data_IF_061891122397
#
_entry.id   IF_061891122397
#
_cell.length_a   1.000
_cell.length_b   1.000
_cell.length_c   1.000
_cell.angle_alpha   90.00
_cell.angle_beta   90.00
_cell.angle_gamma   90.00
#
_symmetry.space_group_name_H-M   'P 1'
#
loop_
_entity.id
_entity.type
_entity.pdbx_description
1 polymer ?
#
# COMPACT_ATOMS: atom_id res chain seq x y z
N UNK A 1 -6.06 84.88 0.13
CA UNK A 1 -5.07 84.41 0.71
C UNK A 1 -5.16 82.56 1.44
N UNK A 2 -5.23 82.19 0.51
CA UNK A 2 -5.28 80.55 1.06
C UNK A 2 -4.17 79.92 1.34
N UNK A 3 -4.34 78.93 2.62
CA UNK A 3 -3.43 78.39 2.96
C UNK A 3 -3.23 76.97 2.60
N UNK A 4 -1.95 77.05 1.69
CA UNK A 4 -2.17 75.50 1.13
C UNK A 4 -1.56 74.63 2.46
N UNK A 5 -2.88 73.66 2.43
CA UNK A 5 -2.44 72.39 3.18
C UNK A 5 -1.23 71.43 3.25
N UNK A 6 -0.64 71.49 4.01
CA UNK A 6 0.89 71.11 4.06
C UNK A 6 0.14 69.05 3.71
N UNK A 7 0.53 68.45 2.74
CA UNK A 7 0.34 67.02 2.07
C UNK A 7 0.85 66.27 3.37
N UNK A 8 0.76 65.67 4.09
CA UNK A 8 0.84 64.65 5.34
C UNK A 8 1.66 63.83 4.46
N UNK A 9 3.47 63.31 4.32
CA UNK A 9 3.86 62.15 4.23
C UNK A 9 3.45 61.27 5.03
N UNK A 10 3.36 59.84 4.28
CA UNK A 10 2.83 58.98 5.52
C UNK A 10 4.07 58.19 6.06
N UNK A 11 4.13 58.34 6.99
CA UNK A 11 5.59 57.55 8.39
C UNK A 11 5.48 56.46 7.58
N UNK A 12 6.73 55.89 7.28
CA UNK A 12 7.35 53.71 6.73
C UNK A 12 6.56 53.35 7.73
N UNK A 13 6.09 53.33 9.21
CA UNK A 13 5.37 52.49 9.75
C UNK A 13 3.60 51.86 9.09
N UNK A 14 3.23 53.06 7.78
CA UNK A 14 1.68 52.57 8.22
C UNK A 14 1.50 51.82 6.54
N UNK A 15 2.77 51.47 6.22
CA UNK A 15 2.50 50.08 5.20
C UNK A 15 2.81 49.01 5.58
N UNK A 16 1.46 48.70 5.12
CA UNK A 16 0.94 46.96 5.79
C UNK A 16 0.69 46.36 4.63
N UNK A 17 1.72 45.43 4.47
CA UNK A 17 1.71 44.28 3.28
C UNK A 17 1.36 43.08 3.72
N UNK A 18 0.21 42.16 3.06
CA UNK A 18 -0.65 41.74 2.67
C UNK A 18 0.71 40.33 2.86
N UNK A 19 0.17 38.90 3.40
CA UNK A 19 1.05 37.65 2.97
C UNK A 19 1.05 37.42 1.43
N UNK A 20 2.14 37.21 0.72
CA UNK A 20 2.22 36.25 -0.56
C UNK A 20 2.35 35.12 -0.68
N UNK A 21 1.85 34.38 -0.85
CA UNK A 21 1.89 32.62 -0.74
C UNK A 21 2.84 32.79 -1.74
N UNK A 22 4.07 32.05 -1.69
CA UNK A 22 4.77 31.62 -3.40
C UNK A 22 5.28 30.31 -3.00
N UNK A 23 5.02 29.56 -3.57
CA UNK A 23 5.33 28.18 -3.61
C UNK A 23 6.97 28.08 -2.64
N UNK A 24 7.60 27.11 -2.24
CA UNK A 24 8.29 26.91 -1.79
C UNK A 24 9.18 26.39 -3.23
N UNK A 25 10.63 26.64 -3.26
CA UNK A 25 11.36 26.21 -4.67
C UNK A 25 12.14 25.06 -4.49
N UNK A 26 11.87 24.44 -3.41
CA UNK A 26 11.62 22.53 -2.76
C UNK A 26 11.07 21.92 -3.66
N UNK A 27 9.79 22.58 -3.67
CA UNK A 27 8.29 22.02 -3.44
C UNK A 27 8.04 22.31 -5.22
N UNK A 28 8.40 23.26 -5.60
CA UNK A 28 8.77 23.24 -7.19
C UNK A 28 9.84 22.48 -7.51
N UNK A 29 10.80 22.34 -7.09
CA UNK A 29 12.06 21.22 -7.73
C UNK A 29 11.27 19.63 -7.88
N UNK A 30 10.98 19.40 -6.76
CA UNK A 30 10.04 18.17 -6.07
C UNK A 30 9.25 18.05 -7.21
N UNK A 31 8.52 18.38 -7.52
CA UNK A 31 7.25 18.45 -8.29
C UNK A 31 7.99 18.39 -10.29
N UNK A 32 8.78 19.18 -10.30
CA UNK A 32 9.55 19.19 -12.21
C UNK A 32 9.89 17.61 -12.38
N UNK A 33 10.88 17.21 -10.84
CA UNK A 33 11.37 15.77 -10.64
C UNK A 33 10.65 14.60 -10.63
N UNK A 34 9.37 14.90 -9.82
CA UNK A 34 8.21 13.86 -9.66
C UNK A 34 7.59 13.83 -11.18
N UNK A 35 7.09 14.60 -11.68
CA UNK A 35 6.31 14.35 -13.11
C UNK A 35 7.37 13.80 -14.14
N UNK A 36 8.95 14.18 -14.04
CA UNK A 36 9.93 13.44 -15.35
C UNK A 36 10.17 11.93 -15.02
N UNK A 37 10.04 11.43 -13.82
CA UNK A 37 10.01 10.35 -13.20
C UNK A 37 9.04 9.41 -13.20
N UNK A 38 7.32 9.97 -12.93
CA UNK A 38 6.15 9.59 -13.43
C UNK A 38 5.82 9.49 -14.57
N UNK A 39 5.98 10.11 -15.78
CA UNK A 39 6.30 10.43 -17.26
C UNK A 39 7.22 9.30 -17.73
N UNK A 40 7.90 8.69 -17.15
CA UNK A 40 8.77 7.75 -17.25
C UNK A 40 10.21 8.31 -18.37
N UNK A 41 10.53 9.63 -17.79
CA UNK A 41 11.85 10.61 -18.77
C UNK A 41 13.00 10.10 -17.83
N UNK A 42 12.51 9.63 -16.91
CA UNK A 42 13.61 9.52 -16.13
C UNK A 42 13.32 8.27 -15.25
N UNK A 43 14.37 7.33 -16.22
CA UNK A 43 14.11 5.93 -16.12
C UNK A 43 14.79 5.12 -14.83
N UNK A 44 13.76 4.19 -14.34
CA UNK A 44 13.76 3.65 -12.94
C UNK A 44 15.07 3.11 -12.58
N UNK A 45 16.21 3.09 -11.38
CA UNK A 45 17.34 2.64 -11.12
C UNK A 45 18.12 3.88 -11.67
N UNK A 46 17.74 5.05 -12.57
CA UNK A 46 18.99 6.17 -13.03
C UNK A 46 18.88 6.70 -11.70
N UNK A 47 20.11 6.92 -12.13
CA UNK A 47 21.48 8.05 -10.75
C UNK A 47 20.37 9.41 -11.44
N UNK A 48 20.14 10.42 -10.47
CA UNK A 48 19.89 11.81 -10.56
C UNK A 48 20.69 12.64 -10.82
N UNK A 49 21.40 13.78 -11.45
CA UNK A 49 22.76 14.26 -11.44
C UNK A 49 22.59 14.62 -10.08
N UNK A 50 24.11 14.19 -9.59
CA UNK A 50 24.63 14.88 -8.21
C UNK A 50 24.21 16.42 -7.16
N UNK A 51 24.01 16.23 -6.43
CA UNK A 51 23.65 17.67 -5.70
C UNK A 51 24.19 18.81 -6.34
N UNK A 52 25.41 19.15 -6.62
CA UNK A 52 26.10 20.35 -6.97
C UNK A 52 25.85 20.48 -8.41
N UNK A 53 25.23 19.00 -8.89
CA UNK A 53 25.12 19.38 -10.50
C UNK A 53 23.44 20.15 -10.47
N UNK A 54 22.57 19.77 -9.64
CA UNK A 54 21.19 20.19 -9.75
C UNK A 54 21.84 21.68 -9.20
N UNK A 55 22.31 21.89 -8.19
CA UNK A 55 22.74 23.42 -8.12
C UNK A 55 22.91 24.53 -8.84
N UNK A 56 24.12 24.04 -9.85
CA UNK A 56 24.21 24.72 -10.91
C UNK A 56 23.14 24.55 -12.37
N UNK A 57 22.38 23.54 -12.52
CA UNK A 57 21.47 23.77 -12.86
C UNK A 57 20.23 24.74 -12.70
N UNK A 58 19.84 24.30 -11.65
CA UNK A 58 18.64 25.19 -10.58
C UNK A 58 18.78 26.51 -10.75
N UNK A 59 20.07 26.18 -10.57
CA UNK A 59 20.64 28.14 -9.39
C UNK A 59 19.85 28.17 -7.96
N UNK A 60 19.39 27.02 -7.60
CA UNK A 60 19.02 26.56 -6.13
C UNK A 60 20.01 26.69 -5.45
N UNK A 61 19.94 26.98 -3.96
CA UNK A 61 20.87 27.01 -3.03
C UNK A 61 20.59 25.28 -2.60
N UNK A 62 22.25 24.88 -1.93
CA UNK A 62 22.38 23.65 -1.96
C UNK A 62 21.05 23.12 -0.68
N UNK A 63 20.73 23.25 -0.01
CA UNK A 63 19.55 23.37 0.99
C UNK A 63 18.28 22.96 0.46
N UNK A 64 17.90 23.61 -0.91
CA UNK A 64 16.53 23.95 -1.11
C UNK A 64 16.53 22.30 -1.88
N UNK A 65 17.89 21.97 -2.97
CA UNK A 65 17.83 20.51 -3.52
C UNK A 65 17.96 19.30 -2.51
N UNK A 66 18.72 19.38 -1.51
CA UNK A 66 18.48 18.41 -0.77
C UNK A 66 17.25 18.29 -0.38
N UNK A 67 16.26 19.68 0.18
CA UNK A 67 14.67 19.23 0.67
C UNK A 67 14.04 18.73 -0.60
N UNK A 68 14.22 18.94 -1.80
CA UNK A 68 13.34 18.62 -2.95
C UNK A 68 13.71 16.90 -3.17
N UNK A 69 15.18 16.66 -3.00
CA UNK A 69 15.39 15.27 -2.99
C UNK A 69 14.48 14.23 -1.93
N UNK A 70 14.88 15.29 -0.41
CA UNK A 70 13.72 14.45 0.26
C UNK A 70 12.44 14.06 0.27
N UNK A 71 11.78 15.39 -0.01
CA UNK A 71 10.31 15.21 -0.41
C UNK A 71 10.20 14.16 -1.78
N UNK A 72 11.11 13.72 -2.47
CA UNK A 72 10.87 12.46 -3.61
C UNK A 72 11.55 11.38 -2.78
N UNK A 73 12.27 11.07 -1.56
CA UNK A 73 12.17 10.17 -1.15
C UNK A 73 11.23 9.46 -0.33
N UNK A 74 10.73 10.62 0.77
CA UNK A 74 9.41 9.92 1.29
C UNK A 74 8.19 10.01 0.90
N UNK A 75 8.16 10.10 -0.81
CA UNK A 75 6.94 10.11 -1.79
C UNK A 75 7.53 8.71 -2.32
N UNK A 76 8.28 8.07 -2.04
CA UNK A 76 9.53 6.73 -2.49
C UNK A 76 9.35 6.51 -4.51
N UNK A 77 9.87 7.97 -4.94
CA UNK A 77 10.20 8.41 -5.84
C UNK A 77 11.80 8.14 -6.33
N UNK A 78 12.49 8.44 -5.45
CA UNK A 78 13.52 8.44 -4.82
C UNK A 78 14.25 7.64 -4.22
N UNK A 79 15.57 6.69 -4.00
CA UNK A 79 16.66 6.64 -3.45
C UNK A 79 17.39 7.05 -3.09
N UNK A 80 18.29 7.71 -1.60
CA UNK A 80 19.25 8.27 -1.75
C UNK A 80 20.49 7.09 -0.81
N UNK A 81 21.28 6.84 -1.83
CA UNK A 81 21.95 6.08 -1.46
C UNK A 81 23.74 6.74 -0.14
N UNK A 82 24.36 6.46 0.54
CA UNK A 82 25.11 7.30 1.18
C UNK A 82 26.63 6.58 1.03
N UNK A 83 28.01 7.82 0.50
CA UNK A 83 29.22 6.87 0.32
C UNK A 83 29.64 7.15 -0.82
N UNK A 84 30.68 7.27 -1.18
CA UNK A 84 31.35 7.61 -2.74
C UNK A 84 31.08 7.10 -3.71
N UNK A 85 30.06 5.80 -3.71
CA UNK A 85 29.14 5.90 -5.29
C UNK A 85 27.68 6.05 -4.65
N UNK A 86 27.41 7.12 -4.10
CA UNK A 86 26.31 7.26 -3.15
C UNK A 86 25.41 8.17 -4.19
N UNK A 87 24.25 8.37 -4.22
CA UNK A 87 23.58 9.46 -4.90
C UNK A 87 22.42 9.29 -5.15
N UNK A 88 21.08 10.19 -5.52
CA UNK A 88 19.84 9.88 -5.51
C UNK A 88 19.06 8.82 -6.46
N UNK A 89 18.68 8.03 -6.46
CA UNK A 89 18.24 6.72 -7.44
C UNK A 89 17.00 6.85 -8.01
N UNK A 90 16.32 7.11 -8.87
CA UNK A 90 14.79 7.13 -8.88
C UNK A 90 14.71 5.69 -8.71
N UNK A 91 13.53 5.79 -8.19
CA UNK A 91 12.60 4.52 -8.23
C UNK A 91 11.05 4.64 -8.29
N UNK A 92 10.27 3.62 -8.46
CA UNK A 92 8.83 3.83 -8.84
C UNK A 92 7.96 3.49 -7.67
N UNK A 93 6.64 3.92 -7.18
CA UNK A 93 5.99 3.46 -6.17
C UNK A 93 5.72 1.69 -6.39
N UNK A 94 5.51 1.34 -5.34
CA UNK A 94 5.33 -0.23 -5.62
C UNK A 94 3.91 -0.53 -4.93
N UNK A 95 3.57 -1.90 -4.76
CA UNK A 95 2.47 -2.36 -4.36
C UNK A 95 2.80 -2.16 -2.42
N UNK A 96 3.98 -2.38 -2.05
CA UNK A 96 4.50 -2.01 -0.58
C UNK A 96 4.27 -0.84 -0.49
N UNK A 97 4.74 0.12 -1.00
CA UNK A 97 4.37 1.79 -0.46
C UNK A 97 3.01 1.70 -0.04
N UNK A 98 2.03 1.47 -1.74
CA UNK A 98 0.82 1.53 -1.08
C UNK A 98 0.22 0.77 0.03
N UNK A 99 0.55 -0.60 0.15
CA UNK A 99 0.44 -1.58 1.41
C UNK A 99 0.25 -0.60 2.68
N UNK A 100 1.69 0.36 2.79
CA UNK A 100 2.20 1.20 4.34
C UNK A 100 1.50 1.99 4.19
N UNK A 101 0.45 2.88 3.33
CA UNK A 101 0.08 4.11 3.08
C UNK A 101 -1.09 3.08 3.82
N UNK A 102 -2.20 2.91 3.14
CA UNK A 102 -3.24 1.80 4.28
C UNK A 102 -3.05 1.16 5.26
N UNK A 103 -2.09 0.91 5.63
CA UNK A 103 -2.02 0.12 6.84
C UNK A 103 -2.01 1.38 7.97
N UNK A 104 -1.21 2.45 7.31
CA UNK A 104 -1.39 3.97 8.20
C UNK A 104 -2.55 4.37 8.73
N UNK A 105 -3.20 4.03 7.37
CA UNK A 105 -4.75 4.59 7.53
C UNK A 105 -6.01 3.73 8.05
N UNK A 106 -5.95 2.36 8.12
CA UNK A 106 -6.42 1.20 8.99
C UNK A 106 -5.96 2.07 10.59
N UNK A 107 -4.56 1.72 10.76
CA UNK A 107 -4.29 2.12 12.52
C UNK A 107 -4.31 3.26 12.90
N UNK A 108 -4.38 4.16 12.22
CA UNK A 108 -4.63 5.92 12.85
C UNK A 108 -6.22 6.26 12.71
N UNK A 109 -6.56 5.84 12.01
CA UNK A 109 -8.21 5.77 12.30
C UNK A 109 -9.51 4.96 12.68
N UNK A 110 -8.10 3.78 13.64
CA UNK A 110 -8.92 2.76 14.33
C UNK A 110 -10.05 2.12 13.55
N UNK A 111 -9.97 0.98 12.38
CA UNK A 111 -10.78 0.96 11.30
C UNK A 111 -11.04 -0.72 12.20
N UNK A 112 -12.25 -0.82 12.29
CA UNK A 112 -12.87 -2.06 12.94
C UNK A 112 -12.42 -3.00 11.69
N UNK A 113 -12.48 -4.06 12.51
CA UNK A 113 -12.28 -5.87 11.76
C UNK A 113 -13.35 -6.37 10.52
N UNK A 114 -14.50 -6.18 10.90
CA UNK A 114 -15.76 -6.13 10.39
C UNK A 114 -15.42 -5.16 8.99
N UNK A 115 -15.17 -3.78 9.07
CA UNK A 115 -14.87 -3.35 7.91
C UNK A 115 -14.08 -3.74 6.99
N UNK A 116 -13.13 -4.44 7.59
CA UNK A 116 -11.64 -5.06 6.77
C UNK A 116 -12.75 -6.39 6.20
N UNK A 117 -13.48 -7.01 6.80
CA UNK A 117 -14.13 -8.18 5.93
C UNK A 117 -15.42 -7.66 5.29
N UNK A 118 -15.92 -6.94 5.24
CA UNK A 118 -16.42 -6.06 4.06
C UNK A 118 -15.63 -5.62 2.99
N UNK A 119 -14.96 -5.09 2.89
CA UNK A 119 -13.66 -4.98 2.02
C UNK A 119 -13.41 -6.34 1.29
N UNK A 120 -13.29 -7.19 1.83
CA UNK A 120 -12.84 -8.87 1.47
C UNK A 120 -13.58 -8.89 0.58
N UNK A 121 -15.04 -9.13 1.37
CA UNK A 121 -16.17 -9.53 0.57
C UNK A 121 -16.03 -8.87 -0.99
N UNK A 122 -16.13 -7.63 -1.11
CA UNK A 122 -16.22 -6.88 -2.09
C UNK A 122 -14.95 -7.19 -3.38
N UNK A 123 -14.02 -7.56 -2.93
CA UNK A 123 -12.98 -7.09 -3.85
C UNK A 123 -11.98 -8.74 -3.81
N UNK A 124 -12.50 -9.67 -3.26
CA UNK A 124 -11.44 -10.76 -3.17
C UNK A 124 -12.50 -11.89 -4.16
N UNK A 125 -13.89 -11.98 -4.34
CA UNK A 125 -13.96 -12.38 -5.73
C UNK A 125 -14.32 -12.51 -6.86
N UNK A 126 -13.87 -10.78 -7.18
CA UNK A 126 -13.43 -10.84 -8.55
C UNK A 126 -11.80 -10.61 -8.71
N UNK A 127 -11.21 -10.79 -7.58
CA UNK A 127 -9.30 -11.39 -7.68
C UNK A 127 -9.40 -12.54 -8.07
N UNK A 128 -10.65 -13.39 -8.09
CA UNK A 128 -10.91 -14.31 -8.18
C UNK A 128 -11.05 -15.22 -9.28
N UNK A 129 -11.82 -14.33 -10.10
CA UNK A 129 -12.70 -14.14 -11.67
C UNK A 129 -11.58 -13.53 -12.46
N UNK A 130 -10.39 -12.59 -12.19
CA UNK A 130 -9.52 -12.18 -12.54
C UNK A 130 -8.39 -13.35 -12.60
N UNK A 131 -8.00 -13.78 -11.15
CA UNK A 131 -7.03 -15.39 -11.36
C UNK A 131 -7.35 -16.04 -12.52
N UNK A 132 -8.46 -16.85 -12.42
CA UNK A 132 -9.17 -17.79 -13.60
C UNK A 132 -8.69 -17.62 -14.43
N UNK A 133 -8.85 -15.93 -15.27
CA UNK A 133 -8.85 -15.34 -16.53
C UNK A 133 -7.39 -15.35 -17.00
N UNK A 134 -6.94 -14.62 -16.17
CA UNK A 134 -5.67 -14.30 -16.52
C UNK A 134 -3.92 -14.85 -15.80
N UNK A 135 -4.07 -15.91 -14.68
CA UNK A 135 -2.99 -16.46 -14.22
C UNK A 135 -1.53 -17.39 -14.95
N UNK A 136 -0.82 -17.40 -14.54
CA UNK A 136 0.12 -18.04 -15.04
C UNK A 136 0.35 -19.27 -14.66
N UNK A 137 1.24 -20.20 -15.13
CA UNK A 137 1.79 -21.34 -14.57
C UNK A 137 2.39 -21.29 -12.91
N UNK A 138 3.24 -20.18 -13.40
CA UNK A 138 3.57 -19.98 -11.84
C UNK A 138 3.03 -19.19 -10.61
N UNK A 139 2.04 -18.89 -11.07
CA UNK A 139 0.67 -17.89 -10.14
C UNK A 139 0.26 -19.49 -9.35
N UNK A 140 0.20 -20.45 -10.52
CA UNK A 140 -0.82 -21.75 -9.41
C UNK A 140 0.30 -22.52 -8.43
N UNK A 141 1.85 -22.44 -9.17
CA UNK A 141 2.54 -23.30 -8.22
C UNK A 141 2.37 -22.58 -7.03
N UNK A 142 2.62 -21.14 -6.60
CA UNK A 142 2.69 -20.51 -5.46
C UNK A 142 0.90 -21.02 -4.48
N UNK A 143 0.36 -20.80 -5.39
CA UNK A 143 -1.18 -21.07 -4.61
C UNK A 143 -1.15 -22.37 -4.37
N UNK A 144 -0.94 -23.42 -5.11
CA UNK A 144 -0.33 -24.61 -4.53
C UNK A 144 0.15 -24.99 -3.40
N UNK A 145 1.36 -24.10 -3.72
CA UNK A 145 2.28 -24.22 -2.00
C UNK A 145 1.67 -23.48 -1.28
N UNK A 146 1.03 -22.65 -1.00
CA UNK A 146 0.41 -22.18 -0.19
C UNK A 146 -0.74 -22.92 0.15
N UNK A 147 -1.64 -23.61 -0.18
CA UNK A 147 -2.41 -24.64 0.01
C UNK A 147 -2.12 -26.34 0.76
N UNK A 148 -0.45 -26.51 0.32
CA UNK A 148 0.26 -27.34 1.17
C UNK A 148 0.13 -26.89 2.37
N UNK A 149 0.99 -25.85 2.91
CA UNK A 149 1.20 -25.11 3.70
C UNK A 149 0.10 -24.75 4.92
N UNK A 150 -1.23 -24.24 3.69
CA UNK A 150 -2.24 -24.59 5.16
C UNK A 150 -2.64 -26.00 4.89
N UNK A 151 -2.87 -26.85 4.84
CA UNK A 151 -2.91 -27.94 4.57
C UNK A 151 -2.14 -29.04 5.66
N UNK A 152 -0.97 -28.17 6.29
CA UNK A 152 0.38 -28.82 7.04
C UNK A 152 -0.70 -29.37 8.66
N UNK A 153 -0.86 -30.50 9.04
CA UNK A 153 -1.24 -30.97 10.61
C UNK A 153 -0.88 -30.35 11.65
N UNK A 154 0.73 -30.71 11.46
CA UNK A 154 1.73 -29.82 12.14
C UNK A 154 2.25 -28.53 12.58
N UNK A 155 1.62 -27.72 11.54
CA UNK A 155 1.76 -26.22 11.64
C UNK A 155 1.33 -25.38 12.49
N UNK A 156 1.84 -24.60 13.13
CA UNK A 156 1.60 -23.64 14.30
C UNK A 156 0.78 -23.13 14.06
N UNK A 157 -0.06 -22.12 14.43
CA UNK A 157 -1.39 -21.21 14.31
C UNK A 157 -0.43 -20.06 13.41
N UNK A 158 0.75 -19.49 13.41
CA UNK A 158 1.02 -18.81 13.09
C UNK A 158 1.65 -18.78 11.59
N UNK A 159 2.18 -20.40 11.42
CA UNK A 159 2.34 -20.76 9.83
C UNK A 159 0.95 -20.97 9.10
N UNK A 160 0.02 -21.52 9.73
CA UNK A 160 -1.21 -21.74 9.25
C UNK A 160 -1.36 -20.31 8.80
N UNK A 161 -1.72 -19.25 9.97
CA UNK A 161 -2.27 -17.88 9.64
C UNK A 161 -1.39 -17.05 8.15
N UNK A 162 -0.07 -17.06 8.10
CA UNK A 162 0.75 -16.95 7.18
C UNK A 162 0.55 -17.51 6.10
N UNK A 163 0.55 -19.17 5.93
CA UNK A 163 -0.21 -19.75 4.83
C UNK A 163 -1.43 -19.24 4.38
N UNK A 164 -2.23 -19.18 4.78
CA UNK A 164 -3.48 -18.18 4.45
C UNK A 164 -3.68 -16.81 3.49
N UNK A 165 -2.99 -16.08 4.62
CA UNK A 165 -2.77 -14.91 3.87
C UNK A 165 -1.65 -15.02 2.69
N UNK A 166 -1.09 -15.42 2.53
CA UNK A 166 0.01 -15.72 1.36
C UNK A 166 -1.31 -16.30 0.43
N UNK A 167 -1.78 -17.20 0.84
CA UNK A 167 -2.49 -17.71 -0.49
C UNK A 167 -3.84 -16.62 -0.87
N UNK A 168 -4.20 -15.85 0.38
CA UNK A 168 -5.23 -14.63 -0.62
C UNK A 168 -4.34 -13.67 -1.38
N UNK A 169 -2.98 -13.46 -0.96
CA UNK A 169 -2.19 -12.67 -1.61
C UNK A 169 -1.96 -13.20 -2.79
N UNK A 170 -2.07 -14.38 -2.77
CA UNK A 170 -1.70 -15.20 -4.14
C UNK A 170 -2.69 -14.80 -5.44
N UNK A 171 -4.02 -15.37 -4.53
CA UNK A 171 -4.80 -14.93 -5.53
C UNK A 171 -4.86 -13.86 -6.31
N UNK A 172 -4.78 -12.56 -5.23
CA UNK A 172 -4.55 -10.91 -6.13
C UNK A 172 -3.65 -10.65 -6.99
N UNK A 173 -2.22 -11.42 -6.90
CA UNK A 173 -1.52 -11.69 -7.85
C UNK A 173 -1.91 -12.15 -8.87
N UNK A 174 -2.31 -13.46 -9.25
CA UNK A 174 -2.60 -14.07 -10.21
C UNK A 174 -3.38 -13.10 -11.11
N UNK A 175 -4.74 -12.72 -10.28
CA UNK A 175 -5.53 -11.91 -10.91
C UNK A 175 -4.49 -10.81 -11.88
N UNK A 176 -3.33 -10.81 -12.23
CA UNK A 176 -2.39 -9.59 -13.10
C UNK A 176 -2.84 -8.04 -12.49
N UNK A 177 -3.57 -7.96 -11.72
CA UNK A 177 -3.52 -6.34 -11.28
C UNK A 177 -3.33 -5.61 -10.48
N UNK A 178 -2.15 -4.91 -10.68
CA UNK A 178 -1.19 -4.67 -9.26
C UNK A 178 -2.32 -4.00 -8.30
N UNK A 179 -2.98 -3.09 -8.62
CA UNK A 179 -3.83 -2.10 -7.27
C UNK A 179 -4.53 -3.51 -6.86
N UNK A 180 -5.01 -4.29 -7.01
CA UNK A 180 -5.97 -4.96 -6.13
C UNK A 180 -5.04 -6.29 -5.36
N UNK A 181 -3.86 -6.21 -5.76
CA UNK A 181 -2.75 -6.97 -5.22
C UNK A 181 -2.30 -6.20 -4.49
N UNK A 182 -2.25 -4.34 -4.28
CA UNK A 182 -1.61 -4.13 -3.48
C UNK A 182 -2.55 -3.73 -2.24
N UNK A 183 -4.11 -3.79 -2.76
CA UNK A 183 -5.01 -3.67 -1.76
C UNK A 183 -5.11 -4.78 -0.56
N UNK A 184 -5.01 -6.07 -1.45
CA UNK A 184 -4.94 -7.29 -1.23
C UNK A 184 -3.52 -7.12 0.08
N UNK A 185 -2.83 -6.97 0.01
CA UNK A 185 -1.38 -6.69 1.06
C UNK A 185 -1.35 -6.18 1.83
N UNK A 186 -1.87 -4.70 1.72
CA UNK A 186 -2.72 -4.38 2.97
C UNK A 186 -3.57 -5.42 4.11
N UNK A 187 -4.76 -5.50 3.27
CA UNK A 187 -5.79 -5.49 3.79
C UNK A 187 -5.23 -7.22 4.91
N UNK A 188 -4.59 -7.91 3.77
CA UNK A 188 -4.07 -9.18 4.67
C UNK A 188 -3.36 -8.87 5.67
N UNK A 189 -2.18 -8.08 5.61
CA UNK A 189 -1.45 -7.74 6.86
C UNK A 189 -2.57 -7.43 8.12
N UNK A 190 -3.58 -6.73 7.83
CA UNK A 190 -4.13 -6.02 8.60
C UNK A 190 -5.42 -7.11 9.51
N UNK A 191 -5.97 -8.14 8.52
CA UNK A 191 -6.20 -9.11 9.18
C UNK A 191 -5.84 -10.39 10.05
N UNK A 192 -4.74 -10.17 9.29
CA UNK A 192 -3.48 -11.33 10.15
C UNK A 192 -3.51 -10.83 11.87
N UNK A 193 -3.07 -9.56 12.04
CA UNK A 193 -2.95 -8.87 13.01
C UNK A 193 -4.25 -9.18 13.97
N UNK A 194 -5.27 -8.52 13.51
CA UNK A 194 -6.77 -8.75 14.10
C UNK A 194 -7.19 -10.46 14.70
N UNK A 195 -6.52 -11.29 13.51
CA UNK A 195 -7.05 -12.59 13.46
C UNK A 195 -5.90 -13.29 14.46
N UNK A 196 -5.65 -13.23 14.92
CA UNK A 196 -4.32 -13.86 16.42
C UNK A 196 -4.63 -14.43 17.25
N UNK A 197 -5.44 -15.06 17.23
CA UNK A 197 -6.45 -16.12 18.25
C UNK A 197 -6.93 -17.45 18.10
N UNK A 198 -5.96 -17.87 18.86
CA UNK A 198 -6.02 -19.62 18.89
C UNK A 198 -7.24 -20.23 18.85
N UNK A 199 -8.26 -19.54 19.83
CA UNK A 199 -9.31 -19.76 20.29
C UNK A 199 -10.31 -20.07 19.34
N UNK A 200 -10.18 -19.34 18.54
CA UNK A 200 -10.91 -19.28 16.94
C UNK A 200 -10.74 -20.13 15.97
N UNK A 201 -9.05 -20.63 16.17
CA UNK A 201 -9.11 -21.38 14.66
C UNK A 201 -8.21 -22.56 15.23
N UNK A 202 -9.86 -23.09 15.02
CA UNK A 202 -9.63 -25.14 16.01
C UNK A 202 -9.40 -25.92 14.22
N UNK A 203 -8.85 -27.08 14.69
CA UNK A 203 -8.73 -28.19 13.44
C UNK A 203 -10.12 -27.84 12.76
N UNK A 204 -11.07 -28.08 12.98
CA UNK A 204 -12.42 -27.83 12.18
C UNK A 204 -12.33 -26.83 11.23
N UNK A 205 -12.02 -25.30 11.53
CA UNK A 205 -11.39 -24.23 11.11
C UNK A 205 -10.75 -24.40 10.06
N UNK A 206 -9.46 -24.83 10.21
CA UNK A 206 -8.40 -25.08 9.51
C UNK A 206 -8.83 -26.22 8.11
N UNK A 207 -9.42 -27.60 8.67
CA UNK A 207 -10.42 -28.38 7.62
C UNK A 207 -10.85 -27.56 6.68
N UNK A 208 -11.96 -26.85 6.80
CA UNK A 208 -12.86 -26.15 6.42
C UNK A 208 -12.33 -24.82 5.55
N UNK A 209 -11.21 -24.36 5.62
CA UNK A 209 -10.35 -23.21 4.89
C UNK A 209 -9.52 -24.23 4.03
N UNK A 210 -9.08 -25.01 4.23
CA UNK A 210 -8.21 -26.23 3.67
C UNK A 210 -8.99 -26.39 2.09
N UNK A 211 -10.27 -27.11 2.49
CA UNK A 211 -11.30 -27.33 1.65
C UNK A 211 -11.62 -26.46 0.54
N UNK A 212 -11.66 -25.20 1.27
CA UNK A 212 -12.38 -23.90 0.43
C UNK A 212 -11.54 -23.56 -0.66
N UNK A 213 -10.23 -23.18 0.16
CA UNK A 213 -8.82 -22.58 -1.19
C UNK A 213 -8.31 -23.77 -1.85
N UNK A 214 -8.77 -24.76 -1.75
CA UNK A 214 -7.98 -26.01 -2.76
C UNK A 214 -9.33 -25.45 -3.90
N UNK A 215 -11.04 -25.91 -3.48
CA UNK A 215 -12.02 -26.20 -4.25
C UNK A 215 -11.76 -24.32 -4.90
N UNK A 216 -11.25 -23.43 -4.72
CA UNK A 216 -10.76 -22.35 -5.47
C UNK A 216 -9.91 -22.54 -6.51
N UNK A 217 -8.56 -22.80 -5.89
CA UNK A 217 -7.14 -22.47 -6.69
C UNK A 217 -7.78 -23.91 -7.37
N UNK A 218 -8.73 -24.77 -7.49
CA UNK A 218 -9.21 -25.87 -8.93
C UNK A 218 -9.89 -24.80 -9.79
N UNK A 219 -10.82 -23.98 -9.29
CA UNK A 219 -11.36 -23.19 -10.43
C UNK A 219 -10.58 -22.29 -10.89
N UNK A 220 -9.91 -21.61 -10.69
CA UNK A 220 -8.48 -21.28 -11.28
C UNK A 220 -7.93 -21.95 -11.82
N UNK A 221 -8.00 -23.06 -11.68
CA UNK A 221 -6.71 -23.65 -12.69
C UNK A 221 -7.21 -24.11 -13.78
N UNK A 222 -8.81 -24.43 -14.18
CA UNK A 222 -9.63 -24.65 -14.41
C UNK A 222 -10.45 -23.32 -15.80
N UNK A 223 -9.95 -22.40 -15.32
CA UNK A 223 -10.07 -21.22 -15.93
C UNK A 223 -11.95 -20.70 -15.61
N UNK A 224 -12.18 -21.49 -15.03
CA UNK A 224 -13.89 -21.14 -14.17
C UNK A 224 -14.20 -19.98 -13.73
N UNK A 225 -14.08 -19.08 -14.66
CA UNK A 225 -14.12 -17.35 -13.38
C UNK A 225 -15.38 -17.63 -13.07
N UNK A 226 -16.40 -17.94 -13.33
CA UNK A 226 -17.46 -17.99 -12.40
C UNK A 226 -17.66 -18.68 -10.81
N UNK A 227 -17.14 -20.06 -11.19
CA UNK A 227 -16.69 -20.71 -10.22
C UNK A 227 -15.71 -19.88 -8.96
N UNK A 228 -14.38 -19.98 -9.80
CA UNK A 228 -14.08 -19.18 -8.52
C UNK A 228 -14.49 -17.82 -8.10
N UNK A 229 -15.41 -17.00 -8.38
CA UNK A 229 -16.11 -16.14 -7.87
C UNK A 229 -17.28 -16.28 -6.87
N UNK A 230 -18.03 -17.40 -7.39
CA UNK A 230 -19.01 -17.62 -6.42
C UNK A 230 -18.23 -18.22 -5.30
N UNK A 231 -17.41 -19.51 -5.10
CA UNK A 231 -16.65 -19.85 -4.06
C UNK A 231 -15.78 -19.16 -2.95
N UNK A 232 -15.19 -18.28 -3.47
CA UNK A 232 -14.53 -17.32 -3.09
C UNK A 232 -15.81 -16.55 -2.27
N UNK A 233 -16.26 -15.93 -3.02
CA UNK A 233 -17.45 -15.16 -2.48
C UNK A 233 -18.50 -16.04 -1.11
N UNK A 234 -18.18 -17.19 -1.11
CA UNK A 234 -18.95 -18.02 -0.21
C UNK A 234 -17.74 -17.97 0.73
N UNK A 235 -16.86 -18.29 0.57
CA UNK A 235 -15.58 -18.63 1.47
C UNK A 235 -15.32 -17.36 2.73
N UNK A 236 -15.40 -16.08 1.95
CA UNK A 236 -15.17 -15.04 2.45
C UNK A 236 -15.80 -14.41 3.09
N UNK A 237 -17.26 -14.48 2.73
CA UNK A 237 -18.45 -14.32 3.46
C UNK A 237 -18.86 -15.50 5.09
N UNK A 238 -18.64 -16.56 4.87
CA UNK A 238 -18.95 -17.85 5.87
C UNK A 238 -17.52 -17.02 6.98
N UNK A 239 -16.43 -16.60 6.88
CA UNK A 239 -15.72 -16.15 7.58
C UNK A 239 -16.28 -14.85 8.42
N UNK A 240 -16.24 -13.81 7.48
CA UNK A 240 -17.23 -12.72 7.91
C UNK A 240 -18.44 -12.45 8.98
N UNK A 241 -19.13 -14.21 8.42
CA UNK A 241 -20.29 -14.23 9.42
C UNK A 241 -19.86 -14.96 10.77
N UNK A 242 -19.12 -16.24 11.18
CA UNK A 242 -18.32 -16.53 12.07
C UNK A 242 -17.57 -15.81 12.58
N UNK A 243 -16.88 -14.28 12.31
CA UNK A 243 -16.68 -13.47 13.24
C UNK A 243 -17.62 -12.49 13.46
N UNK A 244 -18.67 -11.92 12.80
CA UNK A 244 -20.02 -10.98 13.43
C UNK A 244 -20.76 -12.11 14.61
N UNK A 245 -20.48 -13.25 14.65
CA UNK A 245 -20.98 -13.92 15.86
C UNK A 245 -20.12 -14.22 17.24
N UNK A 246 -18.81 -13.31 17.00
CA UNK A 246 -18.23 -13.23 17.96
C UNK A 246 -18.05 -11.99 18.86
N UNK A 247 -17.57 -12.21 20.09
CA UNK A 247 -17.55 -11.22 21.04
C UNK A 247 -16.45 -10.30 19.82
N UNK A 248 -15.22 -10.58 19.28
CA UNK A 248 -14.17 -9.84 18.54
C UNK A 248 -14.82 -9.08 17.08
N UNK A 249 -15.87 -8.73 16.82
CA UNK A 249 -16.94 -7.99 16.07
C UNK A 249 -16.61 -6.59 15.67
N UNK A 250 -16.14 -6.01 17.14
CA UNK A 250 -15.83 -4.78 17.13
C UNK A 250 -14.72 -4.59 17.54
N UNK A 251 -13.56 -5.52 17.23
CA UNK A 251 -11.84 -4.90 17.55
C UNK A 251 -11.46 -4.08 16.70
N UNK A 252 -11.18 -3.69 17.46
CA UNK A 252 -9.58 -2.85 16.81
C UNK A 252 -8.30 -2.91 16.78
N UNK A 253 -8.57 -2.76 15.42
CA UNK A 253 -6.74 -4.25 14.45
C UNK A 253 -5.53 -2.45 15.79
N UNK A 254 -4.75 -2.80 16.59
CA UNK A 254 -3.67 -2.26 17.25
C UNK A 254 -2.53 -3.51 17.11
N UNK A 255 -2.78 -4.34 15.85
CA UNK A 255 -1.09 -4.89 15.89
C UNK A 255 -0.08 -4.09 15.47
N UNK A 256 1.28 -4.03 16.14
CA UNK A 256 2.23 -3.84 15.15
C UNK A 256 2.37 -4.48 13.84
N UNK A 257 2.06 -3.66 12.66
CA UNK A 257 2.16 -4.69 11.09
C UNK A 257 3.58 -4.15 11.35
N UNK A 258 4.02 -5.37 11.44
CA UNK A 258 5.56 -5.25 11.14
C UNK A 258 5.56 -5.54 9.56
N UNK A 259 6.41 -4.99 8.86
CA UNK A 259 6.17 -4.81 7.57
C UNK A 259 7.50 -5.19 7.41
N UNK A 260 7.85 -6.98 7.40
CA UNK A 260 8.88 -7.27 6.87
C UNK A 260 9.68 -6.60 5.75
N UNK A 261 11.33 -6.64 6.59
CA UNK A 261 12.03 -5.74 5.72
C UNK A 261 12.17 -6.29 3.81
#
# INVERSE_FOLDING_TARGET
MEVVDAATTPSRSDIRLSPVDVPKASDVLAGELRERILNGELAEGAALPAERELVKQTQMSRATVREALRILEVQNLVRVKAGRAGGAFVQRPTTKSMANSVSMLIRGRHIKLVDLMETREALEPFCAELAARNRSDGDLAELDRANEAIADPEAHLEQFLQANLDWHVGVAVASQNELLTGFMIALSQAIYAGTENEAFIDTEVRMITTKAHRAITAAIRDRDTAAAGRRMRRHVHSYADALAESDERDAIIVGDLAVGE
#
